data_IF_758531595023
#
_entry.id   IF_758531595023
#
_cell.length_a   1.000
_cell.length_b   1.000
_cell.length_c   1.000
_cell.angle_alpha   90.00
_cell.angle_beta   90.00
_cell.angle_gamma   90.00
#
_symmetry.space_group_name_H-M   'P 1'
#
loop_
_entity.id
_entity.type
_entity.pdbx_description
1 polymer ?
#
# COMPACT_ATOMS: atom_id res chain seq x y z
N UNK A 1 -11.76 9.23 -16.44
CA UNK A 1 -10.66 8.56 -16.29
C UNK A 1 -10.15 8.99 -14.70
N UNK A 2 -9.98 8.30 -13.83
CA UNK A 2 -9.59 8.42 -12.33
C UNK A 2 -8.39 9.21 -12.33
N UNK A 3 -7.28 8.81 -13.06
CA UNK A 3 -5.94 9.66 -13.43
C UNK A 3 -5.94 11.33 -13.46
N UNK A 4 -7.12 11.86 -13.93
CA UNK A 4 -7.58 12.96 -14.70
C UNK A 4 -8.35 13.59 -13.45
N UNK A 5 -9.06 12.81 -12.69
CA UNK A 5 -9.87 13.58 -11.39
C UNK A 5 -8.63 13.40 -10.56
N UNK A 6 -7.58 12.57 -10.55
CA UNK A 6 -6.50 12.36 -9.45
C UNK A 6 -5.94 13.75 -9.83
N UNK A 7 -5.34 13.99 -11.49
CA UNK A 7 -4.24 14.99 -11.33
C UNK A 7 -4.96 16.71 -11.11
N UNK A 8 -6.59 17.29 -11.42
CA UNK A 8 -7.23 18.57 -11.40
C UNK A 8 -6.98 18.35 -9.48
N UNK A 9 -7.44 16.95 -8.80
CA UNK A 9 -7.36 17.39 -7.39
C UNK A 9 -6.18 18.08 -6.48
N UNK A 10 -4.81 17.41 -7.51
CA UNK A 10 -3.72 17.76 -6.71
C UNK A 10 -3.69 19.42 -7.53
N UNK A 11 -3.71 19.11 -8.28
CA UNK A 11 -4.20 20.84 -9.32
C UNK A 11 -4.49 22.01 -8.23
N UNK A 12 -5.96 21.64 -7.26
CA UNK A 12 -7.25 22.28 -6.90
C UNK A 12 -6.32 22.58 -5.49
N UNK A 13 -5.43 21.94 -5.46
CA UNK A 13 -4.60 21.99 -3.78
C UNK A 13 -3.51 23.00 -4.22
N UNK A 14 -2.95 22.65 -5.06
CA UNK A 14 -1.83 23.61 -5.56
C UNK A 14 -2.26 25.50 -5.63
N UNK A 15 -3.35 25.05 -6.14
CA UNK A 15 -3.80 27.03 -6.27
C UNK A 15 -4.83 27.06 -5.16
N UNK A 16 -4.34 26.25 -4.45
CA UNK A 16 -5.90 26.55 -3.31
C UNK A 16 -6.04 27.96 -2.43
N UNK A 17 -6.16 29.00 -2.42
CA UNK A 17 -6.26 30.26 -1.50
C UNK A 17 -5.98 29.92 -0.13
N UNK A 18 -5.45 30.79 1.04
CA UNK A 18 -5.13 30.34 2.09
C UNK A 18 -6.12 30.74 2.93
N UNK A 19 -6.18 29.96 4.18
CA UNK A 19 -6.90 30.50 5.06
C UNK A 19 -7.07 32.48 4.80
N UNK A 20 -6.71 32.76 5.31
CA UNK A 20 -6.25 34.64 5.28
C UNK A 20 -7.10 35.03 4.16
N UNK A 21 -7.35 34.58 3.27
CA UNK A 21 -7.77 34.72 1.66
C UNK A 21 -9.89 34.46 1.75
N UNK A 22 -9.79 33.50 2.29
CA UNK A 22 -11.18 32.85 1.67
C UNK A 22 -11.32 31.87 3.25
N UNK A 23 -11.35 32.39 4.10
CA UNK A 23 -11.48 31.67 5.55
C UNK A 23 -11.67 30.16 5.56
N UNK A 24 -12.64 29.68 6.20
CA UNK A 24 -13.19 28.08 6.26
C UNK A 24 -13.17 27.56 4.93
N UNK A 25 -13.55 28.73 3.67
CA UNK A 25 -13.46 27.78 2.82
C UNK A 25 -12.43 27.13 1.90
N UNK A 26 -11.92 27.62 2.43
CA UNK A 26 -10.11 26.98 2.03
C UNK A 26 -9.84 25.63 2.96
N UNK A 27 -10.24 25.13 4.32
CA UNK A 27 -10.23 23.76 4.78
C UNK A 27 -10.74 23.05 3.83
N UNK A 28 -12.24 23.50 3.89
CA UNK A 28 -13.29 22.73 3.12
C UNK A 28 -12.98 22.35 1.68
N UNK A 29 -12.74 23.12 0.83
CA UNK A 29 -11.95 22.83 -0.08
C UNK A 29 -10.96 21.97 -0.43
N UNK A 30 -9.71 22.03 0.48
CA UNK A 30 -8.93 20.88 0.75
C UNK A 30 -9.33 19.46 0.86
N UNK A 31 -10.25 19.58 2.01
CA UNK A 31 -11.10 17.99 2.07
C UNK A 31 -11.45 17.71 1.06
N UNK A 32 -12.50 18.40 0.42
CA UNK A 32 -12.72 18.03 -0.79
C UNK A 32 -12.13 17.36 -1.80
N UNK A 33 -11.10 18.19 -2.12
CA UNK A 33 -9.56 17.68 -3.23
C UNK A 33 -9.16 16.38 -2.84
N UNK A 34 -9.20 16.35 -1.50
CA UNK A 34 -8.43 15.16 -0.52
C UNK A 34 -9.56 13.82 -0.71
N UNK A 35 -10.57 14.47 -0.87
CA UNK A 35 -11.24 13.20 -0.94
C UNK A 35 -11.48 12.80 -2.41
N UNK A 36 -11.80 13.21 -3.82
CA UNK A 36 -11.60 13.20 -4.53
C UNK A 36 -9.74 11.95 -5.62
N UNK A 37 -9.02 12.92 -4.52
CA UNK A 37 -8.15 12.03 -4.42
C UNK A 37 -7.78 10.74 -4.24
N UNK A 38 -8.79 10.39 -2.87
CA UNK A 38 -8.63 9.19 -2.58
C UNK A 38 -9.51 8.08 -3.15
N UNK A 39 -10.53 8.90 -3.77
CA UNK A 39 -11.58 7.91 -4.27
C UNK A 39 -10.56 8.05 -5.83
N UNK A 40 -9.80 8.48 -6.15
CA UNK A 40 -9.24 7.93 -7.58
C UNK A 40 -7.90 7.18 -7.30
N UNK A 41 -7.11 7.25 -6.68
CA UNK A 41 -6.13 6.45 -6.01
C UNK A 41 -7.00 5.04 -6.05
N UNK A 42 -7.70 5.29 -5.18
CA UNK A 42 -8.34 3.61 -4.82
C UNK A 42 -9.03 3.00 -6.15
N UNK A 43 -9.34 3.56 -7.04
CA UNK A 43 -9.51 3.02 -8.24
C UNK A 43 -8.54 2.81 -9.33
N UNK A 44 -7.32 3.73 -9.56
CA UNK A 44 -6.29 3.95 -9.98
C UNK A 44 -5.20 2.67 -9.61
N UNK A 45 -5.09 2.76 -8.64
CA UNK A 45 -3.83 1.50 -8.07
C UNK A 45 -4.07 0.29 -8.04
N UNK A 46 -5.37 -0.33 -8.10
CA UNK A 46 -5.59 -1.59 -7.48
C UNK A 46 -5.72 -2.19 -9.64
N UNK A 47 -6.41 -1.13 -10.24
CA UNK A 47 -6.57 -1.24 -11.90
C UNK A 47 -5.12 -1.35 -12.61
N UNK A 48 -4.43 -0.74 -12.19
CA UNK A 48 -2.94 -0.68 -12.91
C UNK A 48 -2.40 -2.14 -12.11
N UNK A 49 -2.38 -2.50 -10.74
CA UNK A 49 -1.95 -3.84 -10.48
C UNK A 49 -2.74 -5.00 -11.76
N UNK A 50 -3.76 -4.78 -11.25
CA UNK A 50 -4.71 -6.14 -12.13
C UNK A 50 -4.32 -5.65 -13.52
N UNK A 51 -4.25 -5.20 -14.52
CA UNK A 51 -3.58 -4.59 -15.39
C UNK A 51 -2.05 -5.27 -15.84
N UNK A 52 -1.57 -5.52 -15.15
CA UNK A 52 -0.29 -5.42 -15.23
C UNK A 52 -0.22 -6.90 -15.34
N UNK A 53 -0.79 -7.40 -14.00
CA UNK A 53 -1.16 -8.85 -13.75
C UNK A 53 -1.25 -9.90 -15.44
N UNK A 54 -2.47 -9.13 -15.67
CA UNK A 54 -2.90 -9.96 -16.46
C UNK A 54 -2.52 -9.63 -18.45
N UNK A 55 -1.38 -8.76 -18.20
CA UNK A 55 -0.84 -8.57 -19.25
C UNK A 55 0.11 -9.24 -19.15
N UNK A 56 0.62 -9.95 -18.15
CA UNK A 56 1.92 -10.24 -17.85
C UNK A 56 2.11 -11.93 -17.97
N UNK A 57 3.12 -12.61 -18.64
CA UNK A 57 3.37 -13.82 -18.79
C UNK A 57 3.26 -14.66 -17.19
N UNK A 58 2.23 -16.37 -17.28
CA UNK A 58 2.52 -16.62 -15.78
C UNK A 58 3.24 -16.73 -14.68
N UNK A 59 4.85 -17.16 -15.12
CA UNK A 59 6.06 -16.97 -14.52
C UNK A 59 6.67 -15.57 -14.06
N UNK A 60 5.79 -14.88 -14.72
CA UNK A 60 6.67 -13.31 -14.36
C UNK A 60 5.38 -12.33 -13.64
N UNK A 61 4.50 -12.90 -13.34
CA UNK A 61 3.39 -11.91 -12.50
C UNK A 61 3.72 -11.62 -11.24
N UNK A 62 4.45 -11.72 -10.51
CA UNK A 62 4.92 -11.38 -9.10
C UNK A 62 5.92 -10.26 -9.54
N UNK A 63 7.18 -10.49 -10.82
CA UNK A 63 7.89 -9.73 -10.90
C UNK A 63 7.20 -8.26 -11.96
N UNK A 64 6.06 -8.43 -12.39
CA UNK A 64 5.67 -7.24 -13.37
C UNK A 64 5.12 -6.59 -12.05
N UNK A 65 3.85 -7.09 -11.21
CA UNK A 65 3.40 -6.27 -10.06
C UNK A 65 3.90 -5.76 -9.04
N UNK A 66 5.40 -6.24 -8.96
CA UNK A 66 6.74 -5.67 -7.99
C UNK A 66 7.21 -4.53 -8.74
N UNK A 67 7.24 -4.33 -9.68
CA UNK A 67 7.22 -2.97 -10.80
C UNK A 67 6.37 -1.93 -10.47
N UNK A 68 5.06 -2.35 -10.84
CA UNK A 68 4.07 -1.30 -10.79
C UNK A 68 4.12 -0.69 -9.71
N UNK A 69 4.62 -1.62 -8.08
CA UNK A 69 4.71 -1.29 -6.73
C UNK A 69 5.93 -0.57 -6.88
N UNK A 70 7.19 -0.62 -7.08
CA UNK A 70 7.95 -0.10 -6.98
C UNK A 70 8.03 1.32 -7.82
N UNK A 71 7.55 1.86 -8.81
CA UNK A 71 6.88 2.68 -9.33
C UNK A 71 6.18 3.50 -8.41
N UNK A 72 5.28 2.83 -7.21
CA UNK A 72 4.73 4.02 -7.04
C UNK A 72 5.33 4.93 -5.83
N UNK A 73 5.98 3.86 -5.05
CA UNK A 73 7.17 4.04 -4.28
C UNK A 73 8.40 5.06 -5.01
N UNK A 74 8.97 4.98 -5.68
CA UNK A 74 9.60 6.11 -6.59
C UNK A 74 8.80 7.33 -6.66
N UNK A 75 7.71 7.05 -7.48
CA UNK A 75 6.46 8.30 -7.49
C UNK A 75 6.78 8.99 -6.01
N UNK A 76 6.52 8.78 -4.94
CA UNK A 76 6.75 9.26 -3.83
C UNK A 76 8.06 9.47 -3.22
N UNK A 77 9.23 8.66 -3.63
CA UNK A 77 10.64 9.34 -3.60
C UNK A 77 10.86 10.50 -4.20
N UNK A 78 10.31 10.67 -5.50
CA UNK A 78 10.14 11.88 -6.72
C UNK A 78 9.30 13.02 -5.63
N UNK A 79 8.36 12.88 -4.68
CA UNK A 79 7.52 14.20 -4.48
C UNK A 79 8.33 14.38 -3.85
N UNK A 80 8.85 13.66 -2.33
CA UNK A 80 9.48 14.27 -1.41
C UNK A 80 10.71 15.18 -1.79
N UNK A 81 11.53 14.37 -2.68
CA UNK A 81 12.79 15.33 -3.25
C UNK A 81 12.56 16.69 -3.56
N UNK A 82 11.24 16.27 -4.45
CA UNK A 82 10.76 17.98 -5.00
C UNK A 82 10.48 18.78 -4.03
N UNK A 83 9.52 18.07 -2.82
CA UNK A 83 9.18 18.76 -1.67
C UNK A 83 10.47 19.33 -0.90
N UNK A 84 11.46 19.02 -0.58
CA UNK A 84 12.16 19.21 -0.12
C UNK A 84 12.91 20.14 -0.73
N UNK A 85 13.00 19.85 -1.79
CA UNK A 85 13.94 21.09 -2.89
C UNK A 85 13.02 22.96 -2.66
N UNK A 86 11.61 22.60 -2.89
CA UNK A 86 10.72 23.37 -2.60
C UNK A 86 10.86 24.07 -1.70
N UNK A 87 11.27 23.71 -0.57
CA UNK A 87 11.23 23.88 1.05
C UNK A 87 12.70 25.08 1.24
N UNK A 88 13.03 24.82 0.51
CA UNK A 88 14.34 25.81 0.42
C UNK A 88 13.95 27.00 -0.32
N UNK A 89 13.03 27.45 -0.77
CA UNK A 89 12.27 28.44 -1.88
C UNK A 89 11.84 29.40 -1.17
N UNK A 90 11.43 30.80 -1.50
CA UNK A 90 10.08 31.67 -0.57
C UNK A 90 8.99 31.29 -0.42
N UNK A 91 8.28 31.66 0.39
CA UNK A 91 6.52 31.20 0.41
C UNK A 91 5.66 31.18 -0.61
N UNK A 92 5.35 29.94 -0.58
CA UNK A 92 4.70 29.23 -1.48
C UNK A 92 5.28 27.94 -2.47
N UNK A 93 6.66 28.15 -2.43
CA UNK A 93 7.49 27.33 -3.23
C UNK A 93 6.73 25.75 -2.80
N UNK A 94 6.07 25.09 -1.76
CA UNK A 94 5.07 24.06 -1.68
C UNK A 94 4.15 23.58 -2.23
N UNK A 95 3.49 24.91 -2.96
CA UNK A 95 2.83 24.46 -4.36
C UNK A 95 3.07 24.50 -5.70
N UNK A 96 4.26 24.10 -5.85
CA UNK A 96 5.00 23.66 -6.80
C UNK A 96 4.64 21.88 -7.21
N UNK A 97 4.98 21.36 -6.51
CA UNK A 97 4.55 19.82 -6.77
C UNK A 97 3.98 19.54 -7.24
N UNK A 98 2.74 20.05 -6.48
CA UNK A 98 1.00 19.88 -6.78
C UNK A 98 0.91 20.35 -8.29
N UNK A 99 1.30 21.50 -8.45
CA UNK A 99 1.41 21.88 -9.97
C UNK A 99 2.00 20.87 -11.14
N UNK A 100 2.94 20.77 -10.45
CA UNK A 100 3.59 19.26 -11.53
C UNK A 100 2.85 18.32 -11.76
N UNK A 101 2.50 17.32 -10.48
CA UNK A 101 1.75 16.58 -10.35
C UNK A 101 0.31 16.65 -10.82
N UNK A 102 -0.14 17.69 -11.58
CA UNK A 102 -1.25 17.55 -12.48
C UNK A 102 -0.36 17.50 -14.13
N UNK A 103 0.44 17.94 -14.36
CA UNK A 103 1.48 17.48 -15.83
C UNK A 103 2.03 15.88 -15.96
N UNK A 104 2.02 15.46 -14.61
CA UNK A 104 2.66 13.93 -14.45
C UNK A 104 1.34 13.23 -14.77
N UNK A 105 -0.12 13.58 -14.02
CA UNK A 105 -1.02 12.90 -14.21
C UNK A 105 -1.36 12.86 -15.89
N UNK A 106 -1.29 13.95 -16.45
CA UNK A 106 -1.68 14.46 -17.93
C UNK A 106 -1.32 13.46 -18.65
N UNK A 107 0.47 13.28 -18.70
CA UNK A 107 1.39 12.28 -18.94
C UNK A 107 0.72 10.65 -19.09
N UNK A 108 0.34 10.14 -17.54
CA UNK A 108 0.00 8.78 -17.06
C UNK A 108 -1.24 8.50 -17.87
N UNK A 109 -2.38 9.60 -18.30
CA UNK A 109 -3.42 9.46 -18.83
C UNK A 109 -3.15 9.45 -20.44
N UNK A 110 -1.82 9.89 -21.32
CA UNK A 110 -1.35 10.24 -22.37
C UNK A 110 -1.36 8.28 -22.49
N UNK A 111 -0.07 7.53 -21.52
CA UNK A 111 0.27 6.52 -21.90
C UNK A 111 -0.84 5.59 -21.38
N UNK A 112 -1.75 5.51 -20.74
CA UNK A 112 -2.84 4.66 -20.51
C UNK A 112 -3.90 4.50 -21.74
N UNK A 113 -3.92 5.55 -22.43
CA UNK A 113 -4.67 5.62 -23.91
C UNK A 113 -4.42 4.73 -25.43
N UNK A 114 -2.76 4.66 -24.60
CA UNK A 114 -2.23 3.61 -26.11
C UNK A 114 -2.15 2.10 -25.52
N UNK A 115 -2.71 1.99 -24.37
CA UNK A 115 -2.03 0.55 -24.09
C UNK A 115 -3.85 0.14 -24.04
N UNK A 116 -3.87 -1.14 -24.70
CA UNK A 116 -4.81 -2.12 -25.55
C UNK A 116 -5.29 -2.62 -23.71
N UNK A 117 -6.85 -2.68 -23.83
CA UNK A 117 -7.45 -3.56 -22.75
C UNK A 117 -6.96 -4.94 -22.78
N UNK A 118 -6.93 -5.85 -21.61
CA UNK A 118 -6.99 -6.85 -21.07
C UNK A 118 -7.60 -8.25 -22.03
N UNK A 119 -7.22 -8.87 -22.41
CA UNK A 119 -7.51 -10.08 -23.04
C UNK A 119 -8.64 -10.95 -22.82
N UNK A 120 -8.63 -11.09 -21.57
CA UNK A 120 -9.37 -11.53 -20.08
C UNK A 120 -10.33 -10.74 -19.98
N UNK A 121 -10.48 -9.78 -19.97
CA UNK A 121 -11.59 -8.47 -20.05
C UNK A 121 -12.22 -8.25 -21.33
N UNK A 122 -11.80 -8.41 -22.01
CA UNK A 122 -12.09 -8.37 -23.69
C UNK A 122 -13.00 -9.47 -23.88
N UNK A 123 -12.70 -10.43 -23.85
CA UNK A 123 -13.19 -11.90 -23.47
C UNK A 123 -14.56 -12.12 -22.42
N UNK A 124 -14.50 -11.53 -21.41
CA UNK A 124 -15.42 -11.64 -20.45
C UNK A 124 -16.87 -10.45 -21.27
N UNK A 125 -16.07 -9.33 -21.95
CA UNK A 125 -16.77 -8.46 -22.28
C UNK A 125 -17.38 -8.93 -23.39
N UNK A 126 -17.49 -9.99 -24.43
CA UNK A 126 -17.81 -10.65 -25.88
C UNK A 126 -18.96 -11.68 -25.29
N UNK A 127 -18.52 -12.16 -24.68
CA UNK A 127 -19.27 -13.29 -23.68
C UNK A 127 -20.22 -12.75 -22.69
N UNK A 128 -20.86 -11.50 -22.77
CA UNK A 128 -21.88 -10.83 -21.51
C UNK A 128 -21.40 -11.31 -19.97
N UNK A 129 -20.26 -11.66 -19.73
CA UNK A 129 -20.55 -12.18 -18.36
C UNK A 129 -19.75 -11.06 -17.48
N UNK A 130 -19.80 -9.75 -17.68
CA UNK A 130 -19.58 -8.82 -17.13
C UNK A 130 -21.06 -8.47 -16.21
N UNK A 131 -20.42 -8.38 -14.88
CA UNK A 131 -21.84 -8.36 -13.88
C UNK A 131 -22.08 -6.64 -13.91
N UNK A 132 -23.48 -6.40 -13.59
CA UNK A 132 -23.94 -4.79 -13.54
C UNK A 132 -22.99 -4.15 -12.47
N UNK A 133 -23.35 -4.75 -10.92
CA UNK A 133 -23.04 -4.30 -9.82
C UNK A 133 -21.30 -5.10 -9.16
N UNK A 134 -20.47 -4.81 -9.88
CA UNK A 134 -18.87 -5.01 -9.55
C UNK A 134 -18.88 -5.73 -8.14
N UNK A 135 -19.04 -4.55 -7.38
CA UNK A 135 -18.86 -5.09 -5.91
C UNK A 135 -19.87 -5.67 -5.15
N UNK A 136 -21.22 -5.77 -5.32
CA UNK A 136 -21.81 -6.42 -4.51
C UNK A 136 -22.27 -7.66 -4.93
N UNK A 137 -22.03 -8.02 -6.33
CA UNK A 137 -21.52 -9.61 -7.05
C UNK A 137 -20.60 -9.80 -5.87
N UNK A 138 -19.16 -9.39 -6.18
CA UNK A 138 -18.07 -9.93 -5.15
C UNK A 138 -18.47 -10.16 -4.09
N UNK A 139 -18.96 -9.51 -3.03
CA UNK A 139 -19.01 -9.56 -2.03
C UNK A 139 -20.27 -10.40 -1.81
N UNK A 140 -21.19 -10.73 -2.35
CA UNK A 140 -21.88 -11.92 -2.84
C UNK A 140 -21.33 -13.24 -3.24
N UNK A 141 -20.12 -12.93 -3.86
CA UNK A 141 -19.69 -15.09 -4.55
C UNK A 141 -18.49 -15.18 -3.58
N UNK A 142 -17.69 -13.85 -3.40
CA UNK A 142 -16.10 -13.87 -2.62
C UNK A 142 -16.27 -13.31 -1.17
N UNK A 143 -17.18 -13.51 -0.20
CA UNK A 143 -17.41 -12.57 1.07
C UNK A 143 -16.20 -12.78 1.97
N UNK A 144 -15.94 -14.58 1.89
CA UNK A 144 -14.98 -14.98 2.79
C UNK A 144 -13.22 -14.40 2.37
N UNK A 145 -13.09 -14.11 0.94
CA UNK A 145 -11.90 -13.81 0.51
C UNK A 145 -11.86 -12.28 0.65
N UNK A 146 -12.90 -11.40 0.40
CA UNK A 146 -12.57 -10.23 0.74
C UNK A 146 -12.39 -9.77 2.11
N UNK A 147 -12.89 -10.06 3.40
CA UNK A 147 -13.19 -10.54 4.47
C UNK A 147 -11.19 -10.61 4.57
N UNK A 148 -10.62 -11.87 4.55
CA UNK A 148 -9.10 -12.26 4.56
C UNK A 148 -8.37 -11.30 3.61
N UNK A 149 -8.77 -10.60 2.40
CA UNK A 149 -7.63 -9.86 1.89
C UNK A 149 -8.01 -8.56 2.95
N UNK A 150 -8.96 -8.12 3.43
CA UNK A 150 -8.93 -6.95 4.19
C UNK A 150 -8.22 -6.84 5.53
N UNK A 151 -8.07 -8.13 5.95
CA UNK A 151 -7.28 -8.59 7.18
C UNK A 151 -5.63 -8.48 7.17
N UNK A 152 -5.52 -8.95 5.53
CA UNK A 152 -3.80 -9.43 5.70
C UNK A 152 -3.06 -7.77 4.64
N UNK A 153 -4.31 -6.90 4.08
CA UNK A 153 -4.39 -5.61 3.33
C UNK A 153 -3.77 -4.37 5.04
N UNK A 154 -4.65 -4.96 6.31
CA UNK A 154 -4.39 -3.78 7.20
C UNK A 154 -3.48 -4.15 7.89
N UNK A 155 -2.28 -5.55 7.99
CA UNK A 155 -1.21 -5.51 8.41
C UNK A 155 -0.28 -4.62 7.58
N UNK A 156 0.01 -5.09 6.10
CA UNK A 156 0.75 -4.62 5.46
C UNK A 156 0.08 -2.96 5.65
N UNK A 157 -0.43 -2.31 5.64
CA UNK A 157 -0.69 -0.90 5.64
C UNK A 157 -0.15 -0.44 7.30
N UNK A 158 -0.70 -0.93 8.35
CA UNK A 158 -0.01 -1.04 9.83
C UNK A 158 1.30 -0.72 9.98
N UNK A 159 2.19 -1.83 9.53
CA UNK A 159 3.19 -2.01 9.50
C UNK A 159 4.04 -0.73 8.38
N UNK A 160 3.69 -0.37 7.42
CA UNK A 160 4.06 0.44 6.86
C UNK A 160 3.98 2.21 7.39
N UNK A 161 2.67 2.41 8.11
CA UNK A 161 1.89 3.80 8.43
C UNK A 161 3.18 3.42 9.93
N UNK A 162 2.96 2.78 10.57
CA UNK A 162 3.02 3.16 11.94
C UNK A 162 4.72 3.06 11.92
N UNK A 163 5.52 2.84 11.51
CA UNK A 163 7.25 2.74 10.95
C UNK A 163 7.22 3.73 10.36
N UNK A 164 6.60 4.14 9.03
CA UNK A 164 7.25 5.02 8.12
C UNK A 164 6.74 6.46 8.72
N UNK A 165 5.65 6.51 9.25
CA UNK A 165 5.04 8.00 9.70
C UNK A 165 5.03 8.16 11.09
N UNK A 166 4.45 7.43 12.05
CA UNK A 166 4.63 7.34 13.55
C UNK A 166 5.93 7.65 14.11
N UNK A 167 6.75 6.31 13.67
CA UNK A 167 7.68 6.40 14.39
C UNK A 167 9.00 7.41 13.93
N UNK A 168 8.94 8.24 13.20
CA UNK A 168 9.58 9.39 13.01
C UNK A 168 9.33 10.22 13.69
N UNK A 169 7.69 10.70 14.15
CA UNK A 169 7.56 11.58 14.41
C UNK A 169 7.24 11.64 16.13
N UNK A 170 6.93 10.11 16.71
CA UNK A 170 7.43 10.02 18.09
C UNK A 170 8.98 10.34 18.40
N UNK A 171 9.94 9.65 17.60
CA UNK A 171 11.26 9.95 18.00
C UNK A 171 11.71 11.63 18.20
N UNK A 172 11.17 12.01 17.26
CA UNK A 172 11.57 13.29 17.29
C UNK A 172 10.84 14.28 18.26
N UNK A 173 9.68 13.89 18.65
CA UNK A 173 8.82 14.29 19.79
C UNK A 173 9.38 14.24 21.18
N UNK A 174 9.91 13.05 21.57
CA UNK A 174 10.26 12.44 22.64
C UNK A 174 11.93 12.71 22.80
N UNK A 175 12.41 12.65 21.53
CA UNK A 175 14.07 12.67 22.17
C UNK A 175 14.75 11.41 22.57
N UNK A 176 13.91 10.34 22.52
CA UNK A 176 13.90 8.92 22.90
C UNK A 176 15.44 8.32 22.77
N UNK A 177 15.63 8.87 22.28
CA UNK A 177 16.92 8.28 21.15
C UNK A 177 18.31 9.55 20.36
N UNK A 178 19.51 9.52 21.29
CA UNK A 178 20.42 10.82 20.87
C UNK A 178 20.43 10.69 19.30
N UNK A 179 19.96 11.36 18.29
CA UNK A 179 19.98 10.94 16.62
C UNK A 179 18.99 12.22 16.31
N UNK A 180 19.29 12.99 15.34
CA UNK A 180 19.74 13.86 14.96
C UNK A 180 18.31 13.82 14.07
N UNK A 181 17.57 14.74 13.95
CA UNK A 181 16.41 14.68 13.56
C UNK A 181 16.09 14.61 11.82
N UNK A 182 17.65 15.01 10.96
CA UNK A 182 17.82 14.78 9.92
C UNK A 182 18.65 13.54 9.40
N UNK A 183 18.92 12.76 10.27
CA UNK A 183 19.41 11.03 10.24
C UNK A 183 17.78 10.37 10.54
N UNK A 184 17.15 10.65 11.03
CA UNK A 184 15.96 9.94 11.28
C UNK A 184 14.80 10.10 9.81
N UNK A 185 15.18 11.73 9.40
CA UNK A 185 14.77 11.84 8.05
C UNK A 185 15.06 11.09 7.20
N UNK A 186 16.46 10.68 6.61
CA UNK A 186 17.53 10.23 5.71
C UNK A 186 17.06 8.84 6.10
N UNK A 187 17.29 8.29 7.22
CA UNK A 187 16.68 6.81 7.13
C UNK A 187 15.21 6.69 6.67
N UNK A 188 14.31 7.14 6.80
CA UNK A 188 13.04 6.78 5.94
C UNK A 188 13.12 7.29 4.42
N UNK A 189 13.69 7.83 4.11
CA UNK A 189 14.46 7.84 2.87
C UNK A 189 14.95 6.79 2.02
N UNK A 190 15.89 5.99 2.99
CA UNK A 190 16.33 5.36 2.98
C UNK A 190 15.89 4.03 2.64
N UNK A 191 15.02 4.09 3.46
CA UNK A 191 14.18 2.79 3.70
C UNK A 191 12.90 2.26 2.21
N UNK A 192 12.42 3.56 2.15
CA UNK A 192 11.80 3.44 0.74
C UNK A 192 12.51 3.20 -0.43
N UNK A 193 14.03 3.76 -0.82
CA UNK A 193 14.93 3.21 -1.54
C UNK A 193 15.14 1.93 -1.67
N UNK A 194 15.56 1.46 -0.49
CA UNK A 194 15.84 -0.41 -0.39
C UNK A 194 14.58 -0.83 -0.53
N UNK A 195 13.04 -0.68 -0.52
CA UNK A 195 11.61 -1.27 -0.20
C UNK A 195 11.59 -0.97 -1.97
N UNK A 196 12.21 -0.12 -3.12
CA UNK A 196 11.74 -0.26 -4.12
C UNK A 196 12.77 -0.68 -5.00
N UNK A 197 13.85 -1.09 -4.56
CA UNK A 197 14.97 -2.04 -4.97
C UNK A 197 14.93 -3.33 -4.64
N UNK A 198 14.13 -3.58 -3.67
CA UNK A 198 13.57 -5.04 -2.99
C UNK A 198 12.63 -6.03 -3.61
N UNK A 199 11.06 -4.86 -4.11
CA UNK A 199 9.84 -5.52 -4.14
C UNK A 199 10.47 -6.34 -5.68
N UNK A 200 10.96 -5.63 -6.96
CA UNK A 200 11.16 -6.53 -7.96
C UNK A 200 11.80 -7.66 -7.72
N UNK A 201 13.07 -7.54 -6.78
CA UNK A 201 13.82 -9.17 -6.56
C UNK A 201 13.01 -9.75 -6.20
N UNK A 202 12.15 -9.65 -5.07
CA UNK A 202 11.27 -10.52 -4.24
C UNK A 202 10.03 -11.28 -5.14
N UNK A 203 9.26 -9.54 -5.66
CA UNK A 203 8.46 -10.54 -6.76
C UNK A 203 8.94 -11.65 -8.08
N UNK A 204 10.01 -11.41 -8.24
CA UNK A 204 10.92 -12.26 -9.43
C UNK A 204 10.73 -13.48 -8.88
N UNK A 205 10.94 -13.61 -7.21
CA UNK A 205 11.69 -15.28 -6.68
C UNK A 205 10.11 -15.67 -6.25
N UNK A 206 9.40 -14.55 -5.71
CA UNK A 206 7.62 -15.48 -5.77
C UNK A 206 6.64 -15.96 -6.94
N UNK A 207 7.68 -15.75 -8.03
CA UNK A 207 7.20 -16.80 -9.50
C UNK A 207 7.72 -17.99 -9.32
N UNK A 208 8.48 -18.24 -8.91
CA UNK A 208 9.81 -19.11 -8.81
C UNK A 208 9.44 -20.17 -7.39
N UNK A 209 9.48 -19.65 -6.52
CA UNK A 209 8.91 -20.45 -4.87
C UNK A 209 7.74 -20.53 -4.59
N UNK A 210 6.50 -19.09 -4.89
CA UNK A 210 5.06 -19.23 -4.60
C UNK A 210 5.33 -18.09 -3.61
N UNK A 211 4.23 -17.47 -4.59
CA UNK A 211 3.69 -15.96 -3.45
C UNK A 211 3.54 -16.36 -2.00
N UNK A 212 2.43 -17.46 -2.03
CA UNK A 212 1.52 -17.90 -0.75
C UNK A 212 2.95 -18.25 0.30
N UNK A 213 3.95 -18.97 0.26
CA UNK A 213 4.87 -19.28 0.73
C UNK A 213 5.86 -17.60 1.67
N UNK A 214 6.16 -17.09 0.34
CA UNK A 214 7.32 -16.12 0.57
C UNK A 214 5.93 -14.96 1.62
N UNK A 215 4.63 -14.85 1.16
CA UNK A 215 4.17 -13.72 1.57
C UNK A 215 3.85 -14.26 3.49
N UNK A 216 4.07 -15.78 3.68
CA UNK A 216 3.88 -16.20 4.65
C UNK A 216 5.01 -15.88 5.63
N UNK A 217 6.37 -16.60 5.12
CA UNK A 217 7.48 -16.31 5.93
C UNK A 217 7.87 -14.78 6.02
N UNK A 218 7.94 -13.68 5.17
CA UNK A 218 7.80 -12.42 5.15
C UNK A 218 7.27 -11.68 6.15
N UNK A 219 6.08 -12.25 6.15
CA UNK A 219 4.50 -11.51 7.43
C UNK A 219 5.34 -12.23 8.85
N UNK A 220 5.71 -13.38 8.71
CA UNK A 220 6.57 -13.91 9.95
C UNK A 220 7.60 -13.26 10.75
N UNK A 221 8.42 -12.93 9.69
CA UNK A 221 10.12 -12.00 10.20
C UNK A 221 9.76 -11.24 10.18
N UNK A 222 8.81 -10.24 9.28
CA UNK A 222 8.25 -8.66 9.92
C UNK A 222 7.72 -8.59 11.15
N UNK A 223 6.73 -9.41 11.22
CA UNK A 223 6.06 -9.37 12.82
C UNK A 223 6.72 -9.82 14.03
N UNK A 224 7.85 -10.67 13.82
CA UNK A 224 9.36 -11.04 15.14
C UNK A 224 9.82 -9.43 14.69
N UNK A 225 10.34 -9.02 13.98
CA UNK A 225 11.68 -8.15 13.77
C UNK A 225 10.63 -7.07 14.48
N UNK A 226 9.76 -6.52 13.97
CA UNK A 226 9.10 -5.32 14.43
C UNK A 226 8.83 -5.57 16.24
N UNK A 227 8.57 -6.59 16.52
CA UNK A 227 7.93 -6.71 18.03
C UNK A 227 9.28 -6.35 18.86
N UNK A 228 10.45 -7.32 18.27
CA UNK A 228 11.60 -6.98 18.90
C UNK A 228 12.67 -6.07 18.73
N UNK A 229 11.69 -5.03 17.62
CA UNK A 229 12.36 -3.29 17.78
C UNK A 229 11.80 -2.54 18.54
N UNK A 230 10.64 -2.64 18.60
CA UNK A 230 9.54 -2.06 19.88
C UNK A 230 9.23 -1.79 20.86
N UNK A 231 10.12 -3.44 21.38
CA UNK A 231 10.65 -3.78 22.78
C UNK A 231 11.42 -3.34 23.26
N UNK A 232 12.62 -2.83 22.18
CA UNK A 232 13.77 -2.32 22.36
C UNK A 232 14.35 -0.81 22.61
N UNK A 233 13.27 -0.22 21.81
CA UNK A 233 13.23 0.87 20.93
C UNK A 233 14.01 2.08 21.74
N UNK A 234 13.85 1.93 22.98
CA UNK A 234 14.45 2.96 24.02
C UNK A 234 15.82 2.73 24.79
N UNK A 235 16.65 1.26 24.18
CA UNK A 235 17.84 1.04 24.33
C UNK A 235 18.36 0.75 23.37
N UNK A 236 17.84 1.08 21.70
CA UNK A 236 19.24 1.13 20.78
C UNK A 236 19.98 2.36 20.78
N UNK A 237 21.29 2.09 20.30
CA UNK A 237 22.09 2.99 20.00
C UNK A 237 22.08 3.39 18.28
N UNK A 238 22.31 4.41 18.15
CA UNK A 238 22.14 5.33 16.70
C UNK A 238 22.43 3.89 15.81
N UNK A 239 23.46 3.15 15.76
CA UNK A 239 24.00 2.47 14.88
C UNK A 239 22.98 1.25 14.67
N UNK A 240 22.19 0.51 15.67
CA UNK A 240 21.30 -0.39 15.84
C UNK A 240 19.90 -0.29 15.44
N UNK A 241 19.79 1.31 15.09
CA UNK A 241 18.69 1.38 15.00
C UNK A 241 18.66 1.76 13.21
N UNK A 242 20.02 2.29 12.64
CA UNK A 242 20.19 2.08 11.54
C UNK A 242 20.15 0.78 10.41
N UNK A 243 20.82 -0.15 11.43
CA UNK A 243 20.86 -1.28 10.64
C UNK A 243 19.22 -1.55 10.78
N UNK A 244 18.27 -1.55 11.89
CA UNK A 244 16.93 -1.61 11.86
C UNK A 244 16.35 -1.11 11.06
N UNK A 245 16.25 -0.12 10.10
CA UNK A 245 15.69 0.52 9.13
C UNK A 245 15.91 -0.30 7.70
N UNK A 246 17.24 -0.28 7.56
CA UNK A 246 17.88 -1.43 6.68
C UNK A 246 17.33 -2.59 6.57
N UNK A 247 16.75 -3.36 7.55
CA UNK A 247 16.55 -4.52 8.05
C UNK A 247 14.99 -4.62 7.79
N UNK A 248 14.54 -3.69 8.20
CA UNK A 248 12.80 -2.94 7.45
C UNK A 248 12.67 -2.95 6.23
N UNK A 249 13.77 -1.97 5.86
CA UNK A 249 13.30 -1.72 4.21
C UNK A 249 13.06 -3.02 3.68
N UNK A 250 14.05 -3.86 3.67
CA UNK A 250 13.81 -5.36 3.07
C UNK A 250 12.38 -5.92 3.45
N UNK A 251 12.17 -6.34 4.16
CA UNK A 251 11.08 -6.93 4.89
C UNK A 251 9.82 -6.30 4.00
N UNK A 252 10.07 -4.96 4.26
CA UNK A 252 8.90 -4.16 3.51
C UNK A 252 8.46 -4.35 2.37
N UNK A 253 9.67 -4.10 1.31
CA UNK A 253 9.45 -4.03 -0.28
C UNK A 253 9.14 -5.78 -0.48
N UNK A 254 9.53 -6.53 0.13
CA UNK A 254 9.37 -8.12 0.04
C UNK A 254 7.71 -8.58 0.48
N UNK A 255 7.34 -7.74 1.82
CA UNK A 255 6.27 -7.91 2.24
C UNK A 255 5.04 -7.41 0.83
N UNK A 256 4.81 -6.26 0.45
CA UNK A 256 4.54 -5.17 -0.25
C UNK A 256 4.61 -6.29 -1.72
N UNK A 257 5.64 -6.62 -2.22
CA UNK A 257 5.79 -7.44 -3.35
C UNK A 257 4.75 -8.79 -3.28
N UNK A 258 5.20 -9.66 -2.81
CA UNK A 258 4.69 -11.50 -2.57
C UNK A 258 3.61 -11.19 -2.33
N UNK A 259 3.33 -10.37 -0.93
CA UNK A 259 1.21 -10.45 -0.56
C UNK A 259 0.45 -9.83 -1.51
N UNK A 260 0.70 -8.10 -1.80
CA UNK A 260 -0.01 -7.93 -2.93
C UNK A 260 -0.99 -9.02 -4.09
N UNK A 261 0.51 -9.46 -4.72
CA UNK A 261 0.52 -10.13 -5.95
C UNK A 261 -0.74 -11.17 -5.64
N UNK A 262 0.14 -12.14 -4.15
CA UNK A 262 -1.19 -13.28 -3.95
C UNK A 262 -2.40 -12.88 -3.86
N UNK A 263 -2.91 -11.68 -3.26
CA UNK A 263 -4.03 -11.54 -2.20
C UNK A 263 -4.72 -11.29 -3.98
N UNK A 264 -4.66 -10.56 -4.94
CA UNK A 264 -4.91 -9.90 -6.53
C UNK A 264 -5.11 -11.62 -6.91
N UNK A 265 -4.21 -12.83 -7.10
CA UNK A 265 -4.25 -13.90 -7.71
C UNK A 265 -5.84 -14.30 -7.09
N UNK A 266 -5.75 -14.51 -5.84
CA UNK A 266 -6.78 -14.90 -4.86
C UNK A 266 -8.83 -14.80 -5.41
N UNK A 267 -8.79 -14.33 -6.25
CA UNK A 267 -9.49 -13.83 -7.10
C UNK A 267 -9.92 -14.30 -8.49
N UNK A 268 -10.08 -15.43 -8.55
CA UNK A 268 -10.16 -15.93 -9.96
C UNK A 268 -11.00 -15.45 -10.98
N UNK A 269 -12.40 -14.75 -10.67
CA UNK A 269 -13.49 -14.24 -11.34
C UNK A 269 -13.39 -12.77 -11.87
N UNK A 270 -12.42 -12.59 -12.92
CA UNK A 270 -12.01 -11.40 -13.82
C UNK A 270 -13.25 -10.21 -13.74
N UNK A 271 -14.54 -10.99 -13.79
CA UNK A 271 -16.08 -9.79 -13.70
C UNK A 271 -15.57 -9.50 -12.47
N UNK A 272 -15.38 -9.65 -11.15
CA UNK A 272 -15.56 -9.06 -10.36
C UNK A 272 -13.98 -8.87 -9.38
N UNK A 273 -12.74 -9.06 -9.88
CA UNK A 273 -11.18 -9.10 -9.43
C UNK A 273 -11.34 -7.91 -8.79
N UNK A 274 -11.04 -6.83 -9.80
CA UNK A 274 -11.23 -5.39 -9.62
C UNK A 274 -11.61 -4.81 -8.60
N UNK A 275 -13.10 -4.90 -8.59
CA UNK A 275 -14.03 -4.49 -7.65
C UNK A 275 -13.83 -4.79 -6.35
N UNK A 276 -13.93 -6.48 -5.99
CA UNK A 276 -13.39 -7.47 -5.27
C UNK A 276 -12.32 -6.78 -4.22
N UNK A 277 -11.01 -6.67 -5.26
CA UNK A 277 -9.74 -6.49 -4.31
C UNK A 277 -9.91 -5.19 -4.03
N UNK A 278 -9.81 -4.41 -4.83
CA UNK A 278 -9.92 -2.89 -4.55
C UNK A 278 -10.94 -2.30 -3.01
N UNK A 279 -12.28 -2.69 -3.17
CA UNK A 279 -12.70 -2.67 -1.78
C UNK A 279 -12.73 -3.65 -0.59
N UNK A 280 -11.79 -4.77 -1.19
CA UNK A 280 -11.67 -5.35 0.30
C UNK A 280 -9.99 -4.71 0.91
N UNK A 281 -8.99 -4.27 -0.38
CA UNK A 281 -8.43 -3.71 0.30
C UNK A 281 -8.21 -2.30 1.24
N UNK A 282 -9.00 -1.19 0.52
CA UNK A 282 -9.65 -0.12 0.91
C UNK A 282 -9.90 -0.52 2.52
N UNK A 283 -11.20 -1.57 2.56
CA UNK A 283 -11.56 -1.48 4.02
C UNK A 283 -10.49 -1.68 5.31
N UNK A 284 -9.58 -2.64 4.41
CA UNK A 284 -8.28 -3.04 5.25
C UNK A 284 -7.07 -1.61 5.89
N UNK A 285 -7.25 -0.75 4.63
CA UNK A 285 -6.39 0.11 5.08
C UNK A 285 -7.56 1.36 6.02
N UNK A 286 -8.97 1.07 6.14
CA UNK A 286 -9.85 1.67 6.70
C UNK A 286 -9.41 0.97 8.67
N UNK A 287 -9.60 0.05 8.33
CA UNK A 287 -9.57 -0.60 9.67
C UNK A 287 -8.25 -0.10 10.93
N UNK A 288 -7.04 0.30 9.78
CA UNK A 288 -5.81 -0.09 10.36
C UNK A 288 -5.61 1.70 10.56
N UNK A 289 -6.53 3.00 9.50
CA UNK A 289 -5.93 4.07 9.41
C UNK A 289 -5.82 5.33 10.72
N UNK A 290 -6.31 4.33 11.40
CA UNK A 290 -6.01 5.25 13.52
C UNK A 290 -4.75 4.05 13.99
N UNK A 291 -3.97 3.69 13.34
CA UNK A 291 -2.79 2.93 13.77
C UNK A 291 -1.71 3.35 14.51
N UNK A 292 -1.38 5.42 13.98
CA UNK A 292 -1.08 5.86 14.29
C UNK A 292 -1.41 6.75 15.45
N UNK A 293 -2.85 6.52 15.92
CA UNK A 293 -3.39 6.94 17.14
C UNK A 293 -3.16 5.83 17.94
N UNK A 294 -3.43 4.79 17.81
CA UNK A 294 -3.36 3.04 18.36
C UNK A 294 -1.82 2.82 18.97
N UNK A 295 -0.67 3.56 18.11
CA UNK A 295 0.73 3.30 18.73
C UNK A 295 1.10 4.53 19.59
N UNK A 296 0.58 5.62 19.09
CA UNK A 296 0.54 6.95 20.47
C UNK A 296 -0.01 6.27 21.72
N UNK A 297 -1.33 5.60 21.60
CA UNK A 297 -2.13 5.39 23.26
C UNK A 297 -1.23 4.67 23.69
N UNK A 298 -0.71 3.76 23.17
CA UNK A 298 0.20 2.02 23.57
C UNK A 298 1.79 2.88 24.12
N UNK A 299 2.11 3.66 23.31
CA UNK A 299 3.55 3.99 23.40
C UNK A 299 3.65 5.24 25.03
N UNK A 300 2.95 5.74 25.33
CA UNK A 300 2.31 6.51 26.10
C UNK A 300 2.00 5.60 27.97
N UNK A 301 1.91 4.15 27.99
CA UNK A 301 1.86 2.83 28.91
C UNK A 301 3.51 2.87 29.04
N UNK A 302 3.21 2.34 30.32
CA UNK A 302 4.76 1.78 30.53
C UNK A 302 5.19 0.71 30.08
N UNK A 303 4.69 -0.11 29.50
CA UNK A 303 5.29 -1.38 28.47
C UNK A 303 5.35 -0.77 27.02
N UNK A 304 4.80 0.33 26.52
CA UNK A 304 4.26 0.52 25.37
C UNK A 304 4.71 -0.08 23.96
N UNK A 305 6.16 0.06 24.36
CA UNK A 305 6.44 -1.06 23.10
C UNK A 305 6.04 -2.50 22.93
N UNK A 306 5.76 -2.95 24.19
CA UNK A 306 5.78 -4.44 24.11
C UNK A 306 3.95 -4.54 23.76
N UNK A 307 3.19 -3.73 23.88
CA UNK A 307 1.77 -3.33 23.19
C UNK A 307 1.55 -3.04 21.94
N UNK A 308 2.16 -1.83 21.43
CA UNK A 308 2.41 -1.95 20.27
C UNK A 308 3.22 -3.08 19.13
N UNK A 309 4.13 -3.31 19.46
CA UNK A 309 5.05 -4.78 19.01
C UNK A 309 3.55 -6.08 19.00
N UNK A 310 3.26 -6.50 20.28
CA UNK A 310 2.00 -7.41 20.28
C UNK A 310 1.01 -7.21 19.14
N UNK A 311 0.66 -5.85 19.28
CA UNK A 311 -0.37 -5.83 18.20
C UNK A 311 -0.01 -5.64 16.85
N UNK A 312 1.14 -5.77 16.71
CA UNK A 312 1.34 -5.74 15.48
C UNK A 312 1.49 -7.06 14.74
N UNK A 313 2.35 -8.03 15.91
CA UNK A 313 2.25 -9.49 15.56
C UNK A 313 0.65 -10.15 15.39
N UNK A 314 -0.20 -9.83 16.14
CA UNK A 314 -1.77 -10.27 15.88
C UNK A 314 -2.05 -10.20 14.89
N UNK A 315 -2.14 -8.61 14.22
CA UNK A 315 -2.40 -8.63 12.83
C UNK A 315 -1.58 -9.41 11.50
N UNK A 316 -0.48 -9.60 12.32
CA UNK A 316 0.64 -10.56 11.26
C UNK A 316 0.32 -11.91 11.27
N UNK A 317 -0.34 -12.48 12.94
CA UNK A 317 -0.83 -13.93 12.93
C UNK A 317 -2.41 -14.39 12.05
N UNK A 318 -3.17 -13.17 12.39
CA UNK A 318 -4.24 -13.00 11.48
C UNK A 318 -4.19 -13.15 9.58
N UNK A 319 -3.19 -11.98 9.05
CA UNK A 319 -2.30 -12.67 7.68
C UNK A 319 -2.36 -13.18 7.26
N UNK A 320 -1.17 -14.51 8.43
CA UNK A 320 -0.50 -15.46 8.11
C UNK A 320 -1.64 -16.69 8.03
N UNK A 321 -2.40 -16.72 8.75
CA UNK A 321 -3.89 -17.42 8.73
C UNK A 321 -4.65 -16.79 7.57
N UNK A 322 -4.65 -16.19 7.46
CA UNK A 322 -5.76 -15.53 6.13
C UNK A 322 -5.32 -15.91 4.66
N UNK A 323 -3.59 -15.69 4.26
CA UNK A 323 -2.80 -15.82 3.66
C UNK A 323 -2.58 -17.81 3.37
N UNK A 324 -2.96 -18.64 4.60
CA UNK A 324 -3.02 -19.64 4.41
C UNK A 324 -4.38 -20.48 4.26
N UNK A 325 -5.37 -20.07 4.45
CA UNK A 325 -6.73 -20.14 4.10
C UNK A 325 -6.97 -19.41 2.36
N UNK A 326 -6.55 -18.63 2.06
CA UNK A 326 -6.64 -18.32 0.92
C UNK A 326 -6.23 -19.26 -0.17
N UNK A 327 -5.13 -19.47 0.16
CA UNK A 327 -4.07 -20.35 -0.62
C UNK A 327 -4.57 -21.69 -0.71
N UNK A 328 -5.36 -22.56 0.17
CA UNK A 328 -6.47 -24.00 0.29
C UNK A 328 -7.75 -23.84 -1.06
N UNK A 329 -7.66 -22.26 -1.44
CA UNK A 329 -9.08 -22.06 -2.12
C UNK A 329 -8.31 -22.17 -3.29
N UNK A 330 -7.30 -21.37 -3.50
CA UNK A 330 -6.53 -21.34 -4.55
C UNK A 330 -6.34 -22.46 -5.36
N UNK A 331 -5.70 -23.19 -4.34
CA UNK A 331 -5.26 -24.55 -4.67
C UNK A 331 -6.02 -25.30 -5.29
N UNK A 332 -7.74 -25.88 -4.33
CA UNK A 332 -9.11 -26.21 -5.31
C UNK A 332 -9.52 -26.10 -6.11
N UNK A 333 -9.69 -24.52 -6.68
CA UNK A 333 -9.83 -24.00 -8.09
C UNK A 333 -9.16 -24.72 -9.48
N UNK A 334 -7.95 -24.86 -9.05
CA UNK A 334 -6.57 -24.75 -9.50
C UNK A 334 -6.46 -26.58 -10.34
N UNK A 335 -7.12 -27.37 -9.02
CA UNK A 335 -7.88 -29.24 -9.31
C UNK A 335 -8.92 -29.46 -9.88
N UNK A 336 -9.72 -28.23 -10.68
CA UNK A 336 -11.00 -28.18 -11.64
C UNK A 336 -11.99 -28.75 -10.84
N UNK A 337 -11.90 -28.69 -9.18
CA UNK A 337 -13.22 -28.73 -8.27
C UNK A 337 -14.02 -27.69 -8.32
N UNK A 338 -15.11 -27.49 -8.26
CA UNK A 338 -15.84 -26.54 -8.43
C UNK A 338 -16.37 -26.12 -7.03
N UNK A 339 -15.91 -25.14 -6.41
CA UNK A 339 -16.12 -24.96 -4.85
C UNK A 339 -17.38 -24.77 -4.82
N UNK A 340 -18.42 -24.34 -5.97
CA UNK A 340 -19.89 -24.15 -5.46
C UNK A 340 -20.63 -25.46 -5.61
N UNK A 341 -20.64 -26.02 -4.82
CA UNK A 341 -21.20 -27.08 -4.50
C UNK A 341 -21.72 -27.26 -3.21
N UNK A 342 -22.62 -26.23 -2.57
CA UNK A 342 -23.41 -26.07 -1.59
C UNK A 342 -24.20 -25.17 -0.77
N UNK A 343 -25.12 -24.78 -2.41
CA UNK A 343 -25.97 -23.83 -1.58
C UNK A 343 -26.84 -23.97 -0.67
#
# INVERSE_FOLDING_TARGET
SSIILMGFSTLLIGILPTYEQIGVLAPLLLVLARIMQGISAGGESPGGMIFALEHSPSNKKGFALSLVLAGTMSGTLLATTISYIASLVPEMSWRIPFILGFFVAFLGRYIRNKSDETSAYEQAKQNKQLVRYPILSGLKRYPKNILLIAIASSFSFCAFVVHCIYLPSYLKTTSLLPISNETIDLSIIFVVIVSVVTAPVVGYMSDRIGKANIAKAITIMMSTFLFTMYVNLGYMSQNIFLLSQFIYAILNGSLVASLTVFLIESISDTSVKYSSYSFASGVGVILTGFSPMIATTFMSLENGGLLLGGFICLLGVLTIASVYTLEGEVKVLKMGKPVYAKI
#
